data_IF_302080224903
#
_entry.id   IF_302080224903
#
_cell.length_a   1.000
_cell.length_b   1.000
_cell.length_c   1.000
_cell.angle_alpha   90.00
_cell.angle_beta   90.00
_cell.angle_gamma   90.00
#
_symmetry.space_group_name_H-M   'P 1'
#
loop_
_entity.id
_entity.type
_entity.pdbx_description
1 polymer ?
#
# COMPACT_ATOMS: atom_id res chain seq x y z
N UNK A 1 -19.10 -22.49 32.96
CA UNK A 1 -18.27 -22.11 31.74
C UNK A 1 -18.37 -20.65 31.72
N UNK A 2 -18.24 -19.54 31.78
CA UNK A 2 -18.44 -18.21 31.43
C UNK A 2 -17.76 -18.16 30.18
N UNK A 3 -18.34 -17.54 29.88
CA UNK A 3 -18.14 -16.73 27.90
C UNK A 3 -17.21 -15.39 28.53
N UNK A 4 -16.14 -15.65 28.35
CA UNK A 4 -15.25 -14.31 28.28
C UNK A 4 -15.28 -13.28 27.13
N UNK A 5 -16.08 -12.23 27.48
CA UNK A 5 -16.47 -11.41 27.04
C UNK A 5 -15.18 -10.42 26.33
N UNK A 6 -14.33 -10.83 26.91
CA UNK A 6 -13.56 -9.73 26.55
C UNK A 6 -12.44 -10.24 25.44
N UNK A 7 -12.79 -11.40 24.39
CA UNK A 7 -12.15 -11.14 23.04
C UNK A 7 -12.86 -10.88 22.11
N UNK A 8 -14.16 -10.52 22.25
CA UNK A 8 -14.78 -9.75 21.20
C UNK A 8 -14.84 -7.79 20.66
N UNK A 9 -14.06 -7.25 21.93
CA UNK A 9 -13.92 -6.04 22.00
C UNK A 9 -12.56 -5.79 21.48
N UNK A 10 -11.68 -7.07 21.02
CA UNK A 10 -10.24 -6.67 20.20
C UNK A 10 -10.47 -6.69 18.84
N UNK A 11 -11.64 -7.15 18.42
CA UNK A 11 -12.00 -7.28 16.92
C UNK A 11 -12.73 -5.53 16.54
N UNK A 12 -11.90 -4.24 17.29
CA UNK A 12 -12.64 -3.23 16.85
C UNK A 12 -11.46 -3.10 15.72
N UNK A 13 -11.85 -3.38 14.48
CA UNK A 13 -10.72 -2.99 13.36
C UNK A 13 -10.13 -1.36 13.78
N UNK A 14 -8.84 -1.17 12.89
CA UNK A 14 -7.97 -0.21 12.83
C UNK A 14 -8.63 1.03 12.76
N UNK A 15 -8.67 2.44 12.67
CA UNK A 15 -9.52 3.41 12.14
C UNK A 15 -9.08 3.56 11.27
N UNK A 16 -7.69 3.32 10.62
CA UNK A 16 -6.80 3.01 9.37
C UNK A 16 -8.11 2.40 8.39
N UNK A 17 -8.82 0.90 8.93
CA UNK A 17 -9.57 0.53 8.17
C UNK A 17 -10.95 0.80 7.98
N UNK A 18 -11.14 1.87 8.87
CA UNK A 18 -12.46 2.71 8.17
C UNK A 18 -12.82 3.66 6.95
N UNK A 19 -11.23 3.51 6.68
CA UNK A 19 -11.14 3.79 5.51
C UNK A 19 -11.85 3.17 4.17
N UNK A 20 -11.66 1.90 4.37
CA UNK A 20 -12.90 1.00 3.31
C UNK A 20 -14.15 0.81 3.54
N UNK A 21 -14.75 2.20 4.63
CA UNK A 21 -16.39 1.88 4.54
C UNK A 21 -16.68 3.02 3.45
N UNK A 22 -17.85 2.93 3.30
CA UNK A 22 -18.47 4.28 2.48
C UNK A 22 -18.90 5.28 3.08
N UNK A 23 -18.77 6.65 2.93
CA UNK A 23 -17.84 7.02 1.64
C UNK A 23 -16.50 7.02 1.45
N UNK A 24 -16.19 7.33 2.86
CA UNK A 24 -14.51 7.57 2.63
C UNK A 24 -13.62 6.40 1.65
N UNK A 25 -14.20 5.26 1.77
CA UNK A 25 -13.09 4.24 0.28
C UNK A 25 -13.34 4.52 -0.42
N UNK A 26 -14.34 5.82 -1.56
CA UNK A 26 -14.69 6.07 -2.60
C UNK A 26 -13.11 7.90 -2.70
N UNK A 27 -12.79 7.98 -1.25
CA UNK A 27 -11.63 9.28 -1.60
C UNK A 27 -10.47 8.55 -1.50
N UNK A 28 -10.37 7.38 -0.56
CA UNK A 28 -8.55 6.78 -0.90
C UNK A 28 -8.70 6.04 -2.43
N UNK A 29 -9.71 5.61 -2.67
CA UNK A 29 -9.44 4.71 -3.85
C UNK A 29 -8.80 6.45 -5.29
N UNK A 30 -9.70 7.26 -5.38
CA UNK A 30 -9.72 8.54 -5.80
C UNK A 30 -7.84 8.98 -5.67
N UNK A 31 -7.85 9.07 -4.54
CA UNK A 31 -6.29 9.71 -4.33
C UNK A 31 -5.56 8.86 -4.15
N UNK A 32 -5.30 7.91 -4.14
CA UNK A 32 -4.58 6.77 -4.76
C UNK A 32 -4.25 6.82 -6.26
N UNK A 33 -5.42 6.98 -6.72
CA UNK A 33 -5.32 6.84 -8.07
C UNK A 33 -4.75 8.53 -8.74
N UNK A 34 -4.97 9.36 -8.25
CA UNK A 34 -4.18 10.69 -8.30
C UNK A 34 -2.52 10.46 -8.11
N UNK A 35 -2.26 9.85 -6.97
CA UNK A 35 -0.98 9.96 -6.68
C UNK A 35 0.05 8.73 -7.35
N UNK A 36 -0.92 7.65 -7.99
CA UNK A 36 -0.48 6.95 -8.98
C UNK A 36 -0.47 7.57 -9.93
N UNK A 37 -1.07 8.31 -10.57
CA UNK A 37 -0.78 9.24 -11.57
C UNK A 37 -0.01 10.26 -11.68
N UNK A 38 0.21 11.10 -10.43
CA UNK A 38 1.38 11.72 -10.48
C UNK A 38 2.88 11.24 -10.80
N UNK A 39 2.92 10.19 -9.83
CA UNK A 39 4.14 9.55 -9.93
C UNK A 39 4.60 9.11 -11.48
N UNK A 40 4.14 8.42 -11.81
CA UNK A 40 4.21 7.67 -12.82
C UNK A 40 4.52 8.81 -14.30
N UNK A 41 4.03 9.70 -13.83
CA UNK A 41 3.41 11.16 -14.95
C UNK A 41 5.01 12.06 -14.54
N UNK A 42 5.45 12.21 -13.46
CA UNK A 42 6.29 13.22 -13.04
C UNK A 42 7.59 12.08 -13.17
N UNK A 43 7.95 10.58 -13.21
CA UNK A 43 9.15 9.94 -13.57
C UNK A 43 8.98 9.57 -15.21
N UNK A 44 7.94 9.51 -15.90
CA UNK A 44 8.06 9.51 -17.35
C UNK A 44 8.61 10.64 -17.76
N UNK A 45 8.15 11.68 -17.45
CA UNK A 45 8.54 13.47 -17.85
C UNK A 45 9.93 13.40 -17.85
N UNK A 46 10.12 13.47 -16.29
CA UNK A 46 11.91 13.73 -15.89
C UNK A 46 12.45 12.25 -17.14
N UNK A 47 12.40 11.59 -17.12
CA UNK A 47 13.02 10.62 -18.28
C UNK A 47 12.87 10.92 -19.60
N UNK A 48 12.08 11.97 -19.87
CA UNK A 48 11.83 12.49 -21.85
C UNK A 48 11.16 11.06 -22.12
N UNK A 49 10.33 10.22 -21.74
CA UNK A 49 9.35 9.22 -22.60
C UNK A 49 8.40 9.66 -22.95
N UNK A 50 7.94 9.58 -24.15
CA UNK A 50 6.46 9.92 -24.97
C UNK A 50 5.83 8.79 -24.42
N UNK A 51 4.76 9.21 -23.90
CA UNK A 51 3.72 7.58 -24.11
C UNK A 51 2.57 8.46 -24.48
N UNK A 52 1.33 7.20 -25.83
CA UNK A 52 0.31 8.01 -26.01
C UNK A 52 -0.26 7.80 -24.59
N UNK A 53 -1.16 8.70 -24.89
CA UNK A 53 -2.63 8.65 -23.49
C UNK A 53 -3.10 7.35 -23.33
N UNK A 54 -3.42 6.67 -23.96
CA UNK A 54 -3.74 5.08 -24.02
C UNK A 54 -2.83 4.76 -23.36
N UNK A 55 -1.46 4.71 -23.82
CA UNK A 55 -0.72 3.75 -22.87
C UNK A 55 -0.35 4.40 -21.26
N UNK A 56 -0.30 5.28 -21.08
CA UNK A 56 -0.34 6.39 -19.80
C UNK A 56 -1.42 6.10 -19.16
N UNK A 57 -2.99 6.08 -19.17
CA UNK A 57 -3.97 5.53 -18.53
C UNK A 57 -3.87 4.08 -18.46
N UNK A 58 -3.18 3.29 -19.36
CA UNK A 58 -3.38 1.54 -19.08
C UNK A 58 -2.64 1.54 -17.82
N UNK A 59 -0.96 1.84 -18.12
CA UNK A 59 -0.07 1.93 -16.90
C UNK A 59 -0.54 2.77 -15.81
N UNK A 60 -0.97 3.51 -15.58
CA UNK A 60 -1.66 4.12 -14.27
C UNK A 60 -2.89 3.45 -13.50
N UNK A 61 -3.81 2.85 -14.43
CA UNK A 61 -5.19 2.25 -13.77
C UNK A 61 -5.14 0.27 -13.35
N UNK A 62 -3.58 -0.04 -14.18
CA UNK A 62 -2.97 -1.12 -13.43
C UNK A 62 -1.91 -0.96 -12.61
N UNK A 63 -1.07 -0.30 -12.68
CA UNK A 63 -0.47 0.41 -10.96
C UNK A 63 -1.58 0.57 -9.99
N UNK A 64 -2.47 1.30 -10.08
CA UNK A 64 -3.68 1.39 -9.22
C UNK A 64 -4.04 0.18 -8.54
N UNK A 65 -4.61 -0.63 -9.35
CA UNK A 65 -5.73 -1.91 -9.57
C UNK A 65 -4.17 -3.08 -8.11
N UNK A 66 -3.22 -2.94 -8.85
CA UNK A 66 -1.84 -3.90 -8.66
C UNK A 66 -1.77 -3.15 -7.45
N UNK A 67 -1.51 -1.68 -7.05
CA UNK A 67 -1.37 -1.20 -5.68
C UNK A 67 -2.41 -1.99 -4.59
N UNK A 68 -3.57 -1.50 -4.83
CA UNK A 68 -4.24 -2.47 -3.80
C UNK A 68 -3.91 -3.60 -3.58
N UNK A 69 -3.85 -5.03 -4.66
CA UNK A 69 -3.66 -5.97 -4.25
C UNK A 69 -2.39 -6.38 -3.86
N UNK A 70 -1.71 -5.31 -3.89
CA UNK A 70 0.02 -5.43 -2.88
C UNK A 70 0.00 -4.84 -1.50
N UNK A 71 -1.00 -3.82 -1.11
CA UNK A 71 -1.48 -3.20 0.02
C UNK A 71 -2.23 -4.03 0.41
N UNK A 72 -3.32 -4.97 0.28
CA UNK A 72 -4.16 -6.31 1.01
C UNK A 72 -2.91 -7.22 1.55
N UNK A 73 -1.92 -7.63 0.59
CA UNK A 73 -0.58 -8.43 1.22
C UNK A 73 0.15 -7.88 2.05
N UNK A 74 0.41 -6.50 2.40
CA UNK A 74 0.54 -6.00 3.75
C UNK A 74 -0.04 -5.96 4.76
N UNK A 75 -1.66 -5.34 4.87
CA UNK A 75 -2.41 -5.92 5.58
C UNK A 75 -2.58 -7.12 6.25
N UNK A 76 -2.70 -8.18 5.13
CA UNK A 76 -2.28 -9.44 5.63
C UNK A 76 -1.35 -10.33 6.14
N UNK A 77 0.08 -9.81 6.02
CA UNK A 77 1.26 -9.92 6.81
C UNK A 77 0.83 -9.46 8.22
N UNK A 78 0.65 -8.03 8.57
CA UNK A 78 0.57 -7.60 9.75
C UNK A 78 -0.29 -8.26 10.26
N UNK A 79 -1.25 -8.43 9.95
CA UNK A 79 -2.35 -8.83 10.75
C UNK A 79 -1.68 -10.62 10.79
N UNK A 80 -0.98 -11.66 10.78
CA UNK A 80 -0.28 -12.65 10.85
C UNK A 80 0.57 -12.15 12.03
N UNK A 81 1.38 -11.56 12.39
CA UNK A 81 2.34 -10.77 12.30
C UNK A 81 1.76 -10.25 14.11
N UNK A 82 0.88 -9.32 14.03
CA UNK A 82 0.23 -9.12 15.17
C UNK A 82 -0.49 -10.09 16.04
N UNK A 83 -1.13 -11.13 15.25
CA UNK A 83 -1.35 -12.32 16.13
C UNK A 83 -0.98 -13.49 16.70
N UNK A 84 0.34 -13.46 15.86
CA UNK A 84 1.95 -13.76 16.45
C UNK A 84 2.20 -14.13 17.78
N UNK A 85 2.82 -12.36 17.58
CA UNK A 85 3.15 -12.15 18.50
C UNK A 85 2.82 -10.93 19.36
N UNK A 86 1.41 -11.25 19.59
CA UNK A 86 0.40 -10.32 20.82
C UNK A 86 0.15 -9.26 20.86
N UNK A 87 0.37 -8.59 19.82
CA UNK A 87 0.26 -6.55 19.92
C UNK A 87 -0.70 -6.25 18.93
N UNK A 88 -0.57 -4.99 19.59
CA UNK A 88 -2.10 -4.47 18.49
C UNK A 88 -1.83 -4.25 17.35
N UNK A 89 -2.24 -4.72 16.11
CA UNK A 89 -2.52 -3.96 15.38
C UNK A 89 -2.31 -3.30 14.47
N UNK A 90 -2.85 -2.08 15.24
CA UNK A 90 -3.48 -0.34 15.88
C UNK A 90 -2.68 0.31 15.95
N UNK A 91 -1.37 0.46 16.67
CA UNK A 91 0.13 1.12 17.13
C UNK A 91 0.98 0.36 16.71
N UNK A 92 1.84 1.18 15.73
CA UNK A 92 3.26 0.60 15.69
C UNK A 92 4.27 0.94 16.37
N UNK A 93 3.64 1.81 17.17
CA UNK A 93 4.66 2.30 18.52
C UNK A 93 4.57 1.83 19.93
N UNK A 94 3.54 0.49 19.84
CA UNK A 94 3.65 0.18 21.16
C UNK A 94 4.61 -0.76 22.12
N UNK A 95 5.24 -1.26 21.00
CA UNK A 95 6.22 -2.37 20.92
C UNK A 95 7.45 -2.51 20.21
N UNK A 96 8.68 -2.92 20.08
CA UNK A 96 9.50 -3.21 19.27
C UNK A 96 9.03 -4.27 18.41
N UNK A 97 8.33 -5.63 18.63
CA UNK A 97 7.65 -6.44 17.59
C UNK A 97 6.83 -6.10 16.84
N UNK A 98 5.98 -4.87 17.62
CA UNK A 98 5.16 -3.89 16.68
C UNK A 98 5.96 -3.10 15.43
N UNK A 99 6.68 -2.39 15.83
CA UNK A 99 7.37 -1.89 15.27
C UNK A 99 7.84 -2.53 13.64
N UNK A 100 8.54 -3.80 14.21
CA UNK A 100 9.40 -3.92 13.04
C UNK A 100 7.99 -4.50 12.22
N UNK A 101 6.67 -5.68 12.48
CA UNK A 101 6.18 -5.97 11.73
C UNK A 101 4.90 -4.88 10.87
N UNK A 102 5.42 -4.02 11.42
CA UNK A 102 4.82 -2.63 10.79
C UNK A 102 5.34 -2.29 9.25
N UNK A 103 6.93 -2.26 9.99
CA UNK A 103 8.28 -1.87 8.63
C UNK A 103 8.32 -3.08 7.65
N UNK A 104 8.22 -4.30 8.26
CA UNK A 104 8.19 -5.71 7.40
C UNK A 104 6.92 -5.25 6.26
N UNK A 105 5.52 -5.19 6.92
CA UNK A 105 4.16 -5.05 6.49
C UNK A 105 4.59 -4.68 4.86
N UNK A 106 5.01 -2.86 5.31
CA UNK A 106 4.97 -1.68 4.48
C UNK A 106 6.36 -2.12 3.34
N UNK A 107 7.27 -2.48 3.67
CA UNK A 107 8.47 -2.90 3.04
C UNK A 107 8.03 -4.27 1.80
N UNK A 108 7.41 -4.36 2.15
CA UNK A 108 6.80 -6.07 1.44
C UNK A 108 5.76 -5.49 0.15
N UNK A 109 4.96 -4.85 0.96
CA UNK A 109 4.15 -3.89 0.01
C UNK A 109 4.75 -3.14 -0.93
N UNK A 110 5.77 -2.13 -0.57
CA UNK A 110 6.31 -1.44 -1.68
C UNK A 110 7.46 -2.41 -2.69
N UNK A 111 7.52 -3.05 -2.10
CA UNK A 111 8.28 -4.14 -3.04
C UNK A 111 7.84 -4.47 -4.23
N UNK A 112 6.86 -5.13 -3.94
CA UNK A 112 5.57 -5.75 -4.53
C UNK A 112 4.90 -5.05 -5.45
N UNK A 113 4.42 -3.43 -5.20
CA UNK A 113 4.22 -2.04 -5.90
C UNK A 113 5.33 -2.18 -6.62
N UNK A 114 7.03 -2.07 -6.67
CA UNK A 114 7.61 -1.75 -7.26
C UNK A 114 7.88 -2.55 -8.37
N UNK A 115 8.07 -4.45 -7.92
CA UNK A 115 8.06 -5.19 -8.79
C UNK A 115 7.21 -5.39 -9.83
N UNK A 116 5.52 -5.16 -9.54
CA UNK A 116 4.84 -5.52 -10.32
C UNK A 116 4.77 -3.95 -11.50
N UNK A 117 4.80 -2.90 -11.26
CA UNK A 117 5.07 -1.05 -11.72
C UNK A 117 6.72 -1.66 -12.93
N UNK A 118 7.46 -1.72 -12.52
CA UNK A 118 8.78 -2.21 -13.03
C UNK A 118 7.66 -3.35 -14.30
N UNK A 119 7.68 -4.28 -14.16
CA UNK A 119 7.01 -5.69 -15.06
C UNK A 119 6.12 -5.30 -15.61
N UNK A 120 4.72 -4.57 -15.61
CA UNK A 120 4.48 -3.55 -16.74
C UNK A 120 4.88 -3.13 -17.35
N UNK A 121 5.55 -1.57 -17.14
CA UNK A 121 6.39 -0.94 -18.00
C UNK A 121 7.18 -1.03 -18.61
N UNK A 122 7.65 -2.56 -18.36
CA UNK A 122 8.60 -3.01 -19.23
C UNK A 122 8.17 -2.86 -20.44
N UNK A 123 7.13 -3.33 -20.59
CA UNK A 123 6.61 -3.53 -21.88
C UNK A 123 6.15 -2.23 -23.09
N UNK A 124 6.45 -1.34 -22.74
CA UNK A 124 5.99 0.07 -22.62
C UNK A 124 7.49 1.28 -22.86
N UNK A 125 8.75 0.57 -22.33
CA UNK A 125 9.10 1.60 -22.09
C UNK A 125 10.89 0.57 -21.51
N UNK A 126 11.96 1.24 -21.77
CA UNK A 126 13.11 0.63 -21.50
C UNK A 126 13.61 0.27 -20.26
N UNK A 127 14.22 -0.63 -20.17
CA UNK A 127 14.27 -1.59 -18.54
C UNK A 127 14.76 -0.63 -17.65
N UNK A 128 15.68 0.16 -17.63
CA UNK A 128 16.30 1.17 -16.83
C UNK A 128 15.52 2.38 -16.28
N UNK A 129 14.22 2.43 -17.12
CA UNK A 129 13.62 3.53 -16.76
C UNK A 129 12.22 2.97 -16.22
N UNK A 130 11.68 1.78 -16.77
CA UNK A 130 10.43 0.98 -16.37
C UNK A 130 10.83 0.67 -14.61
N UNK A 131 12.14 0.35 -14.19
CA UNK A 131 13.46 0.25 -13.38
C UNK A 131 12.17 1.67 -11.93
N UNK A 132 12.87 2.96 -12.52
CA UNK A 132 13.04 3.46 -11.71
C UNK A 132 11.42 4.22 -11.62
N UNK A 133 10.60 4.14 -12.69
CA UNK A 133 9.02 3.71 -12.57
C UNK A 133 8.71 2.97 -11.45
N UNK A 134 8.58 1.67 -11.41
CA UNK A 134 9.00 0.70 -9.88
C UNK A 134 9.27 1.20 -8.85
N UNK A 135 10.49 1.81 -8.60
CA UNK A 135 11.19 2.19 -7.79
C UNK A 135 10.87 3.52 -6.90
N UNK A 136 10.09 4.45 -7.70
CA UNK A 136 9.43 5.70 -7.53
C UNK A 136 7.82 5.17 -7.31
N UNK A 137 7.41 4.00 -7.89
CA UNK A 137 5.91 3.94 -7.09
C UNK A 137 5.92 3.23 -5.50
N UNK A 138 7.02 2.27 -5.97
CA UNK A 138 6.81 0.81 -4.35
C UNK A 138 7.34 1.99 -2.98
N UNK A 139 8.50 3.54 -3.41
CA UNK A 139 8.57 4.33 -2.48
C UNK A 139 7.40 4.97 -2.10
N UNK A 140 6.69 5.51 -2.91
CA UNK A 140 6.14 6.87 -3.22
C UNK A 140 4.38 6.71 -2.24
N UNK A 141 4.25 5.21 -2.91
CA UNK A 141 3.12 4.85 -2.87
C UNK A 141 2.82 3.79 -2.08
N UNK A 142 4.10 2.95 -1.00
CA UNK A 142 3.76 2.09 0.13
C UNK A 142 2.67 2.80 0.59
N UNK A 143 2.24 1.91 1.75
CA UNK A 143 1.35 1.93 2.82
C UNK A 143 1.55 2.30 3.98
N UNK A 144 2.39 3.92 3.98
CA UNK A 144 2.60 4.48 5.09
C UNK A 144 1.38 5.08 6.34
N UNK A 145 0.60 5.14 5.56
CA UNK A 145 -0.63 5.21 6.42
C UNK A 145 -0.64 4.26 7.44
N UNK A 146 -0.17 2.93 7.46
CA UNK A 146 0.13 1.87 8.48
C UNK A 146 0.54 2.48 9.79
N UNK A 147 1.36 3.58 9.24
CA UNK A 147 1.87 4.56 10.85
C UNK A 147 1.72 4.85 11.52
N UNK A 148 0.22 5.67 10.93
CA UNK A 148 -0.60 6.56 11.98
C UNK A 148 -1.05 5.47 12.87
N UNK A 149 -1.19 5.80 14.20
CA UNK A 149 -1.27 5.20 15.85
C UNK A 149 -2.83 5.89 15.71
N UNK A 150 -3.64 4.54 15.56
CA UNK A 150 -5.09 4.59 16.02
C UNK A 150 -5.59 4.35 17.30
N UNK A 151 -5.62 5.60 18.29
CA UNK A 151 -5.79 5.54 19.89
C UNK A 151 -7.17 5.52 19.75
N UNK A 152 -7.56 4.40 20.60
CA UNK A 152 -9.30 4.47 21.20
C UNK A 152 -8.81 4.27 22.76
#
# INVERSE_FOLDING_TARGET
MEMNNSKLYNIIFPLWTLIFFPPYIFLVLIGNLIIDALVIFLTTYFNRIKLSRKELKTIIIRAWAFGFGADLIGVFLLFLLSTTFKFNGYNAFESLEAAFSFIASVILAGMLIAFFNYRQCRKFMDGKIARKVGIAMGIITAPWMFFIPTHY
#
